data_IF_617050011699
#
_entry.id   IF_617050011699
#
_cell.length_a   1.000
_cell.length_b   1.000
_cell.length_c   1.000
_cell.angle_alpha   90.00
_cell.angle_beta   90.00
_cell.angle_gamma   90.00
#
_symmetry.space_group_name_H-M   'P 1'
#
loop_
_entity.id
_entity.type
_entity.pdbx_description
1 polymer ?
#
# COMPACT_ATOMS: atom_id res chain seq x y z
N UNK A 1 -7.35 -31.89 2.66
CA UNK A 1 -6.13 -33.06 2.18
C UNK A 1 -4.84 -31.75 2.79
N UNK A 2 -4.88 -30.62 2.58
CA UNK A 2 -4.08 -29.41 3.05
C UNK A 2 -3.81 -29.36 4.75
N UNK A 3 -5.00 -29.85 5.61
CA UNK A 3 -5.14 -28.94 6.87
C UNK A 3 -4.06 -30.73 7.21
N UNK A 4 -3.36 -31.06 7.04
CA UNK A 4 -2.85 -32.12 8.05
C UNK A 4 -1.18 -32.06 7.70
N UNK A 5 -0.65 -30.77 6.67
CA UNK A 5 0.63 -30.47 6.85
C UNK A 5 1.09 -29.72 7.50
N UNK A 6 0.44 -29.10 8.24
CA UNK A 6 1.09 -27.51 9.00
C UNK A 6 1.13 -27.77 10.49
N UNK A 7 1.10 -29.28 10.72
CA UNK A 7 1.01 -29.71 12.53
C UNK A 7 2.14 -30.03 12.66
N UNK A 8 3.27 -30.21 11.54
CA UNK A 8 4.16 -30.98 11.92
C UNK A 8 5.70 -29.89 11.77
N UNK A 9 5.33 -28.32 11.76
CA UNK A 9 6.55 -27.38 11.45
C UNK A 9 7.48 -26.64 12.85
N UNK A 10 6.65 -27.00 13.95
CA UNK A 10 7.40 -26.23 14.94
C UNK A 10 8.61 -26.94 15.75
N UNK A 11 9.58 -26.00 15.07
CA UNK A 11 10.52 -25.87 16.23
C UNK A 11 11.74 -24.71 15.53
N UNK A 12 11.67 -24.06 17.19
CA UNK A 12 12.95 -22.83 17.08
C UNK A 12 12.97 -21.18 16.49
N UNK A 13 12.63 -20.58 17.76
CA UNK A 13 12.92 -19.16 17.68
C UNK A 13 14.43 -18.51 17.92
N UNK A 14 14.85 -18.03 17.27
CA UNK A 14 16.00 -16.76 17.11
C UNK A 14 16.20 -15.45 17.62
N UNK A 15 16.19 -15.08 19.11
CA UNK A 15 15.86 -13.56 18.91
C UNK A 15 17.03 -12.76 18.30
N UNK A 16 16.97 -11.66 17.75
CA UNK A 16 17.78 -10.42 17.92
C UNK A 16 16.96 -9.61 17.75
N UNK A 17 17.12 -9.01 18.72
CA UNK A 17 17.24 -7.34 19.19
C UNK A 17 17.87 -6.49 17.68
N UNK A 18 17.23 -5.38 17.19
CA UNK A 18 18.42 -4.60 16.67
C UNK A 18 17.18 -3.23 16.99
N UNK A 19 17.98 -1.93 17.72
CA UNK A 19 17.43 -0.70 18.29
C UNK A 19 17.20 0.26 16.97
N UNK A 20 16.11 1.06 17.67
CA UNK A 20 15.84 2.35 17.39
C UNK A 20 17.12 3.20 16.93
N UNK A 21 16.89 3.37 15.48
CA UNK A 21 17.53 5.11 15.09
C UNK A 21 16.40 5.92 14.64
N UNK A 22 15.85 6.73 15.30
CA UNK A 22 15.39 8.05 15.05
C UNK A 22 16.33 8.70 14.15
N UNK A 23 16.01 9.39 12.79
CA UNK A 23 16.71 10.71 12.22
C UNK A 23 15.69 11.37 11.83
N UNK A 24 15.06 12.56 12.90
CA UNK A 24 14.48 13.68 12.28
C UNK A 24 16.20 14.51 11.69
N UNK A 25 15.84 14.83 10.04
CA UNK A 25 16.68 15.78 9.60
C UNK A 25 16.08 17.49 9.33
N UNK A 26 16.13 18.38 10.42
CA UNK A 26 16.04 19.44 10.20
C UNK A 26 16.82 20.26 9.20
N UNK A 27 15.98 21.15 8.67
CA UNK A 27 16.40 22.53 8.23
C UNK A 27 17.35 23.15 8.63
N UNK A 28 18.51 23.85 7.59
CA UNK A 28 19.51 24.36 8.31
C UNK A 28 20.05 25.01 7.06
N UNK A 29 19.84 26.26 6.12
CA UNK A 29 20.49 26.91 5.21
C UNK A 29 21.47 28.35 5.53
N UNK A 30 22.33 27.80 5.62
CA UNK A 30 23.23 29.08 5.90
C UNK A 30 23.72 29.79 4.40
N UNK A 31 23.55 31.11 4.26
CA UNK A 31 23.00 32.16 3.18
C UNK A 31 24.61 32.78 4.52
N UNK A 32 25.84 32.51 3.68
CA UNK A 32 26.91 33.42 4.22
C UNK A 32 26.87 34.64 2.68
N UNK A 33 27.11 35.89 3.69
CA UNK A 33 26.72 37.40 2.81
C UNK A 33 28.44 37.40 2.57
N UNK A 34 28.41 38.01 1.08
CA UNK A 34 29.74 39.10 1.11
C UNK A 34 29.87 39.92 0.65
N UNK A 35 31.47 40.52 1.24
CA UNK A 35 31.68 42.01 0.49
C UNK A 35 33.36 41.63 0.35
N UNK A 36 33.68 42.24 -0.98
CA UNK A 36 34.95 41.77 -1.12
C UNK A 36 35.46 42.70 -3.12
N UNK A 37 36.15 43.73 -2.83
CA UNK A 37 35.90 44.65 -4.27
C UNK A 37 37.37 43.83 -4.36
N UNK A 38 37.49 44.31 -5.92
CA UNK A 38 38.57 44.63 -7.10
C UNK A 38 38.72 44.03 -8.33
N UNK A 39 38.41 44.24 -9.42
CA UNK A 39 39.13 45.44 -10.38
C UNK A 39 39.77 44.78 -11.33
N UNK A 40 39.59 45.31 -12.48
CA UNK A 40 40.53 45.78 -14.19
C UNK A 40 39.75 44.95 -15.02
N UNK A 41 38.94 45.60 -15.87
CA UNK A 41 39.61 45.76 -17.27
C UNK A 41 39.54 44.33 -18.38
N UNK A 42 38.65 44.18 -19.47
CA UNK A 42 39.34 43.86 -20.55
C UNK A 42 38.14 43.90 -21.36
N UNK A 43 37.93 44.67 -22.59
CA UNK A 43 36.77 44.44 -23.29
C UNK A 43 36.95 43.30 -24.33
N UNK A 44 36.28 42.67 -25.01
CA UNK A 44 36.11 41.88 -26.20
C UNK A 44 34.51 41.14 -26.45
N UNK A 45 34.41 41.87 -27.47
CA UNK A 45 33.06 42.17 -28.32
C UNK A 45 33.40 40.42 -28.87
N UNK A 46 32.61 39.69 -28.55
CA UNK A 46 31.65 38.52 -29.81
C UNK A 46 30.59 38.21 -29.40
N UNK A 47 29.58 38.48 -29.93
CA UNK A 47 28.24 37.53 -30.05
C UNK A 47 28.24 36.10 -30.54
N UNK A 48 27.57 35.71 -30.35
CA UNK A 48 27.03 34.14 -30.06
C UNK A 48 27.20 33.27 -29.33
N UNK A 49 26.29 33.70 -27.72
CA UNK A 49 26.83 32.66 -26.50
C UNK A 49 25.07 31.69 -26.07
N UNK A 50 24.20 31.63 -26.45
CA UNK A 50 23.04 31.14 -26.06
C UNK A 50 23.28 29.57 -25.78
N UNK A 51 24.34 29.53 -25.00
CA UNK A 51 24.54 27.60 -24.96
C UNK A 51 24.99 27.20 -23.66
N UNK A 52 24.47 27.75 -22.55
CA UNK A 52 24.66 27.22 -21.36
C UNK A 52 23.50 26.58 -20.43
N UNK A 53 22.45 27.34 -21.04
CA UNK A 53 21.39 26.81 -20.08
C UNK A 53 20.37 26.02 -20.84
N UNK A 54 20.93 25.61 -22.32
CA UNK A 54 20.36 24.42 -22.93
C UNK A 54 20.28 22.89 -22.75
N UNK A 55 21.52 22.54 -22.29
CA UNK A 55 21.95 21.22 -22.07
C UNK A 55 21.29 20.45 -20.33
N UNK A 56 21.61 21.41 -20.01
CA UNK A 56 20.52 20.44 -18.86
C UNK A 56 18.97 20.39 -18.97
N UNK A 57 18.47 20.87 -19.51
CA UNK A 57 17.17 20.69 -19.99
C UNK A 57 16.55 19.80 -20.63
N UNK A 58 17.99 19.39 -21.99
CA UNK A 58 17.96 18.23 -22.81
C UNK A 58 17.77 17.18 -21.86
N UNK A 59 18.95 17.26 -21.22
CA UNK A 59 19.46 16.04 -20.62
C UNK A 59 18.44 15.32 -19.54
N UNK A 60 17.29 16.34 -19.16
CA UNK A 60 16.47 15.98 -18.43
C UNK A 60 15.40 15.49 -18.90
N UNK A 61 14.51 15.94 -20.38
CA UNK A 61 13.79 16.07 -21.09
C UNK A 61 14.03 14.50 -22.01
N UNK A 62 15.53 13.80 -22.32
CA UNK A 62 16.25 12.92 -22.66
C UNK A 62 15.61 11.60 -22.22
N UNK A 63 16.02 11.93 -20.29
CA UNK A 63 15.88 11.05 -19.36
C UNK A 63 14.36 10.21 -19.46
N UNK A 64 13.26 11.44 -19.48
CA UNK A 64 11.84 11.55 -19.40
C UNK A 64 11.55 11.11 -20.38
N UNK A 65 11.63 10.92 -22.04
CA UNK A 65 11.18 10.38 -22.80
C UNK A 65 11.86 9.31 -23.01
N UNK A 66 12.82 8.85 -22.62
CA UNK A 66 12.92 7.11 -22.70
C UNK A 66 12.59 6.57 -21.61
N UNK A 67 12.07 7.24 -19.76
CA UNK A 67 11.06 6.74 -19.55
C UNK A 67 9.78 6.23 -19.86
N UNK A 68 9.18 7.13 -20.88
CA UNK A 68 8.16 6.64 -21.40
C UNK A 68 7.76 5.81 -22.46
N UNK A 69 8.83 5.71 -22.95
CA UNK A 69 8.88 4.69 -23.88
C UNK A 69 9.45 3.59 -23.28
N UNK A 70 9.91 3.12 -22.32
CA UNK A 70 10.25 1.52 -21.51
C UNK A 70 9.06 1.64 -20.91
N UNK A 71 7.61 2.59 -20.43
CA UNK A 71 6.57 2.32 -19.61
C UNK A 71 5.69 1.64 -20.56
N UNK A 72 5.72 2.49 -22.06
CA UNK A 72 4.39 1.81 -23.52
C UNK A 72 4.60 0.67 -23.34
N UNK A 73 6.31 0.21 -23.29
CA UNK A 73 7.12 -1.30 -23.99
C UNK A 73 6.29 -2.30 -22.79
N UNK A 74 6.68 -1.84 -21.45
CA UNK A 74 6.23 -2.61 -20.03
C UNK A 74 4.21 -2.85 -20.23
N UNK A 75 3.58 -1.57 -20.83
CA UNK A 75 2.48 -2.02 -20.69
C UNK A 75 2.27 -2.96 -22.29
N UNK A 76 2.53 -2.74 -23.19
CA UNK A 76 2.48 -3.73 -24.32
C UNK A 76 2.38 -5.14 -24.03
N UNK A 77 3.90 -5.66 -23.35
CA UNK A 77 3.75 -6.71 -22.11
C UNK A 77 2.93 -7.11 -21.18
N UNK A 78 2.43 -6.36 -21.06
CA UNK A 78 1.24 -6.96 -19.94
C UNK A 78 -0.10 -7.23 -20.40
N UNK A 79 -0.04 -6.47 -21.39
CA UNK A 79 -1.50 -6.97 -22.38
C UNK A 79 -1.24 -8.37 -23.24
N UNK A 80 -0.09 -8.97 -23.32
CA UNK A 80 0.44 -9.97 -24.25
C UNK A 80 -0.44 -11.18 -23.62
N UNK A 81 -2.13 -11.47 -23.65
CA UNK A 81 -2.51 -12.05 -23.81
C UNK A 81 -2.47 -13.57 -23.76
N UNK A 82 -2.32 -14.52 -23.02
CA UNK A 82 -1.65 -16.25 -23.51
C UNK A 82 -0.38 -16.28 -23.85
N UNK A 83 0.98 -14.73 -23.69
CA UNK A 83 2.41 -15.12 -23.32
C UNK A 83 2.25 -14.72 -21.83
N UNK A 84 2.03 -15.50 -20.87
CA UNK A 84 2.19 -15.20 -19.96
C UNK A 84 3.74 -15.09 -19.38
N UNK A 85 4.85 -15.73 -19.94
CA UNK A 85 6.29 -15.63 -19.75
C UNK A 85 6.30 -14.21 -20.37
N UNK A 86 5.71 -13.52 -21.31
CA UNK A 86 6.08 -11.69 -21.25
C UNK A 86 5.47 -11.27 -20.49
N UNK A 87 4.24 -11.45 -19.49
CA UNK A 87 3.27 -10.56 -18.58
C UNK A 87 4.41 -11.13 -17.50
N UNK A 88 4.72 -11.89 -16.95
CA UNK A 88 5.80 -11.98 -16.06
C UNK A 88 6.99 -10.77 -16.37
N UNK A 89 7.56 -11.18 -17.11
CA UNK A 89 8.83 -10.16 -17.24
C UNK A 89 8.38 -9.00 -17.32
N UNK A 90 7.11 -8.44 -18.11
CA UNK A 90 6.55 -6.83 -18.05
C UNK A 90 5.89 -6.60 -16.77
N UNK A 91 5.93 -7.31 -15.86
CA UNK A 91 5.47 -6.93 -14.35
C UNK A 91 6.21 -7.17 -13.14
N UNK A 92 7.47 -8.02 -13.93
CA UNK A 92 8.71 -7.93 -12.68
C UNK A 92 9.47 -6.60 -12.96
N UNK A 93 9.57 -5.96 -14.71
CA UNK A 93 10.41 -5.13 -14.53
C UNK A 93 9.22 -3.48 -14.38
N UNK A 94 7.77 -3.49 -14.41
CA UNK A 94 7.44 -2.28 -13.57
C UNK A 94 7.54 -2.56 -12.40
N UNK A 95 7.56 -3.72 -11.41
CA UNK A 95 7.66 -3.66 -10.09
C UNK A 95 9.38 -3.02 -9.78
N UNK A 96 10.15 -3.17 -10.17
CA UNK A 96 11.26 -3.13 -10.17
C UNK A 96 11.38 -0.90 -10.48
N UNK A 97 10.78 -1.04 -11.31
CA UNK A 97 10.52 0.17 -11.75
C UNK A 97 9.68 1.36 -10.73
N UNK A 98 8.47 0.72 -10.23
CA UNK A 98 8.14 1.65 -9.76
C UNK A 98 8.44 1.46 -8.29
N UNK A 99 8.83 0.17 -7.75
CA UNK A 99 10.25 0.04 -6.06
C UNK A 99 11.21 0.85 -5.95
N UNK A 100 11.32 1.20 -7.06
CA UNK A 100 12.67 2.39 -6.42
C UNK A 100 12.03 4.36 -7.24
N UNK A 101 11.40 3.71 -7.65
CA UNK A 101 10.40 5.39 -8.36
C UNK A 101 10.15 6.26 -7.20
N UNK A 102 10.01 7.33 -7.41
CA UNK A 102 9.62 8.84 -6.73
C UNK A 102 8.62 8.71 -7.20
N UNK A 103 7.69 10.03 -6.85
CA UNK A 103 6.38 10.53 -7.08
C UNK A 103 7.00 11.60 -8.37
N UNK A 104 8.10 11.91 -8.11
CA UNK A 104 8.35 12.95 -9.49
C UNK A 104 8.82 12.02 -10.47
N UNK A 105 9.75 11.33 -10.45
CA UNK A 105 10.02 10.34 -11.71
C UNK A 105 8.96 9.62 -12.44
N UNK A 106 7.54 9.94 -11.85
CA UNK A 106 6.29 8.80 -12.20
C UNK A 106 5.29 10.06 -12.57
N UNK A 107 5.50 10.80 -12.43
CA UNK A 107 4.71 12.03 -12.96
C UNK A 107 4.00 12.15 -13.89
N UNK A 108 5.16 11.55 -14.98
CA UNK A 108 4.03 10.85 -16.31
C UNK A 108 3.11 9.49 -16.31
N UNK A 109 3.14 8.49 -15.49
CA UNK A 109 2.87 7.46 -15.00
C UNK A 109 1.02 7.90 -15.51
N UNK A 110 0.63 6.99 -16.23
CA UNK A 110 -0.62 6.84 -16.95
C UNK A 110 -1.33 5.20 -15.84
N UNK A 111 -1.35 6.01 -14.83
CA UNK A 111 -2.34 5.16 -14.19
C UNK A 111 -3.53 4.44 -14.34
N UNK A 112 -4.82 4.92 -15.20
CA UNK A 112 -5.76 4.36 -16.05
C UNK A 112 -5.35 4.32 -17.13
N UNK A 113 -4.19 3.84 -17.53
CA UNK A 113 -3.51 2.68 -18.44
C UNK A 113 -3.39 1.50 -17.60
N UNK A 114 -2.67 1.14 -17.06
CA UNK A 114 -2.02 0.22 -15.88
C UNK A 114 -3.01 -0.40 -15.12
N UNK A 115 -3.20 0.49 -14.13
CA UNK A 115 -4.79 -0.42 -13.32
C UNK A 115 -5.53 -1.44 -13.63
N UNK A 116 -6.06 -0.90 -14.93
CA UNK A 116 -7.38 -1.75 -15.56
C UNK A 116 -6.59 -3.40 -15.36
N UNK A 117 -5.33 -3.45 -16.10
CA UNK A 117 -4.80 -4.43 -16.67
C UNK A 117 -4.23 -5.19 -15.49
N UNK A 118 -3.73 -4.84 -14.56
CA UNK A 118 -3.23 -4.81 -13.38
C UNK A 118 -4.46 -5.87 -12.77
N UNK A 119 -5.20 -4.70 -12.35
CA UNK A 119 -6.58 -6.07 -11.60
C UNK A 119 -6.94 -6.95 -12.34
N UNK A 120 -7.01 -6.80 -13.62
CA UNK A 120 -7.20 -8.61 -14.61
C UNK A 120 -5.78 -9.40 -14.61
N UNK A 121 -4.80 -9.06 -14.49
CA UNK A 121 -3.55 -10.29 -14.14
C UNK A 121 -3.74 -10.58 -12.69
N UNK A 122 -4.54 -9.84 -11.72
CA UNK A 122 -4.41 -10.15 -10.01
C UNK A 122 -5.46 -10.83 -10.32
N UNK A 123 -6.86 -11.25 -11.15
CA UNK A 123 -7.88 -12.32 -10.94
C UNK A 123 -7.04 -13.30 -12.34
N UNK A 124 -5.54 -13.30 -12.38
CA UNK A 124 -5.53 -14.84 -13.60
C UNK A 124 -5.23 -16.01 -12.53
N UNK A 125 -6.06 -16.35 -11.87
CA UNK A 125 -5.91 -18.02 -11.43
C UNK A 125 -5.58 -18.69 -11.90
N UNK A 126 -5.39 -18.93 -12.89
CA UNK A 126 -3.97 -19.98 -13.53
C UNK A 126 -2.90 -19.67 -13.32
N UNK A 127 -1.89 -18.63 -12.93
CA UNK A 127 -0.77 -18.06 -12.85
C UNK A 127 -0.84 -17.24 -11.21
N UNK A 128 0.07 -18.51 -10.22
CA UNK A 128 0.00 -17.47 -9.08
C UNK A 128 0.95 -16.56 -9.09
N UNK A 129 2.19 -16.58 -9.97
CA UNK A 129 3.23 -15.61 -9.95
C UNK A 129 3.04 -14.55 -10.70
N UNK A 130 1.58 -14.06 -11.63
CA UNK A 130 1.34 -13.15 -12.31
C UNK A 130 0.98 -12.50 -10.85
N UNK A 131 -0.02 -13.16 -10.61
CA UNK A 131 -1.28 -12.77 -9.51
C UNK A 131 -0.32 -11.88 -8.49
N UNK A 132 1.01 -12.67 -8.02
CA UNK A 132 1.03 -12.42 -6.63
C UNK A 132 2.25 -10.61 -7.35
N UNK A 133 2.85 -10.96 -8.29
CA UNK A 133 3.47 -9.57 -9.49
C UNK A 133 2.63 -8.44 -9.26
N UNK A 134 1.56 -8.87 -9.78
CA UNK A 134 0.58 -7.56 -10.28
C UNK A 134 0.04 -7.05 -9.11
N UNK A 135 -0.46 -7.86 -8.10
CA UNK A 135 -0.73 -7.33 -6.46
C UNK A 135 0.59 -6.30 -6.07
N UNK A 136 1.64 -6.74 -6.00
CA UNK A 136 2.87 -6.11 -5.36
C UNK A 136 2.98 -4.79 -6.67
N UNK A 137 2.78 -5.02 -7.93
CA UNK A 137 2.52 -3.46 -8.50
C UNK A 137 1.73 -3.29 -7.94
N UNK A 138 0.27 -3.00 -7.68
CA UNK A 138 -0.62 -2.35 -7.45
C UNK A 138 -0.10 -1.54 -6.18
N UNK A 139 0.36 -2.51 -5.12
CA UNK A 139 0.67 -2.33 -3.53
C UNK A 139 2.10 -0.83 -3.65
N UNK A 140 3.08 -1.13 -4.34
CA UNK A 140 4.06 0.17 -4.80
C UNK A 140 3.88 1.03 -5.46
N UNK A 141 2.48 0.69 -6.38
CA UNK A 141 2.00 2.38 -6.98
C UNK A 141 1.05 3.12 -6.15
N UNK A 142 0.48 2.36 -5.21
CA UNK A 142 -0.04 2.95 -3.98
C UNK A 142 0.56 3.77 -3.05
N UNK A 143 1.93 3.09 -2.94
CA UNK A 143 2.85 3.31 -2.35
C UNK A 143 3.62 4.51 -2.79
N UNK A 144 4.30 4.37 -3.84
CA UNK A 144 4.19 5.75 -4.11
C UNK A 144 3.73 7.13 -4.79
N UNK A 145 2.57 6.75 -5.11
CA UNK A 145 1.82 7.55 -5.97
C UNK A 145 0.26 7.55 -5.32
N UNK A 146 -0.01 8.07 -3.88
CA UNK A 146 -0.84 7.75 -3.24
C UNK A 146 -2.38 8.63 -3.78
N UNK A 147 -1.86 9.63 -4.70
CA UNK A 147 -2.69 9.92 -5.57
C UNK A 147 -3.59 8.69 -6.81
N UNK A 148 -2.79 7.72 -6.99
CA UNK A 148 -3.51 6.39 -7.69
C UNK A 148 -4.13 5.74 -7.08
N UNK A 149 -4.52 5.63 -6.17
CA UNK A 149 -5.51 4.85 -4.66
C UNK A 149 -6.79 4.98 -5.08
N UNK A 150 -7.51 6.25 -5.68
CA UNK A 150 -9.29 6.65 -6.20
C UNK A 150 -8.84 6.07 -7.38
N UNK A 151 -8.08 5.36 -8.23
CA UNK A 151 -8.45 4.62 -9.34
C UNK A 151 -8.17 3.25 -9.18
N UNK A 152 -7.16 2.70 -8.16
CA UNK A 152 -7.54 1.46 -7.66
C UNK A 152 -8.46 1.06 -7.39
N UNK A 153 -8.95 1.67 -6.15
CA UNK A 153 -10.26 1.84 -5.75
C UNK A 153 -11.40 1.45 -6.70
N UNK A 154 -11.51 2.51 -7.92
CA UNK A 154 -12.02 2.47 -8.89
C UNK A 154 -12.33 1.23 -9.79
N UNK A 155 -11.67 0.59 -9.91
CA UNK A 155 -10.85 -0.63 -10.71
C UNK A 155 -11.27 -1.57 -9.91
N UNK A 156 -11.97 -1.79 -8.84
CA UNK A 156 -12.51 -3.33 -7.91
C UNK A 156 -11.02 -3.54 -7.27
N UNK A 157 -10.24 -3.05 -6.97
CA UNK A 157 -8.93 -3.83 -6.29
C UNK A 157 -8.76 -4.20 -5.60
N UNK A 158 -9.38 -3.18 -4.22
CA UNK A 158 -10.24 -3.87 -2.76
C UNK A 158 -10.83 -5.36 -3.12
N UNK A 159 -11.95 -5.50 -3.47
CA UNK A 159 -12.55 -6.52 -3.66
C UNK A 159 -11.54 -8.10 -4.18
N UNK A 160 -10.51 -7.74 -5.05
CA UNK A 160 -9.71 -8.89 -4.88
C UNK A 160 -9.24 -9.06 -4.42
N UNK A 161 -8.14 -8.07 -3.77
CA UNK A 161 -7.26 -8.40 -2.20
C UNK A 161 -8.22 -8.97 -1.22
N UNK A 162 -9.45 -8.98 -0.68
CA UNK A 162 -10.43 -9.23 -0.05
C UNK A 162 -10.59 -10.80 0.00
N UNK A 163 -10.95 -11.13 -1.66
CA UNK A 163 -11.27 -12.47 -1.70
C UNK A 163 -10.28 -13.01 -1.73
N UNK A 164 -8.53 -12.87 -1.94
CA UNK A 164 -7.65 -13.46 -1.71
C UNK A 164 -7.64 -13.59 -0.11
N UNK A 165 -7.84 -13.22 0.82
CA UNK A 165 -8.06 -12.87 2.37
C UNK A 165 -8.87 -13.85 3.03
N UNK A 166 -9.47 -14.03 2.07
CA UNK A 166 -11.21 -14.52 2.49
C UNK A 166 -11.05 -16.41 2.50
N UNK A 167 -10.74 -16.70 0.85
CA UNK A 167 -10.07 -18.25 0.67
C UNK A 167 -8.35 -17.85 -0.06
N UNK A 168 -7.87 -18.48 1.57
CA UNK A 168 -5.82 -18.61 1.01
C UNK A 168 -6.03 -19.25 0.21
N UNK A 169 -5.84 -19.47 -1.08
CA UNK A 169 -4.77 -20.78 -1.64
C UNK A 169 -3.36 -20.56 -1.61
N UNK A 170 -2.99 -19.21 -1.90
CA UNK A 170 -1.43 -18.95 -1.73
C UNK A 170 -1.21 -18.03 -0.34
N UNK A 171 -0.34 -18.27 -0.09
CA UNK A 171 0.44 -17.66 1.45
C UNK A 171 0.90 -16.08 1.33
N UNK A 172 1.76 -16.39 0.50
CA UNK A 172 2.79 -15.39 -0.55
C UNK A 172 1.39 -13.98 -0.86
N UNK A 173 0.19 -14.45 -1.77
CA UNK A 173 -0.50 -13.84 -2.38
C UNK A 173 -1.45 -13.02 -1.19
N UNK A 174 -1.81 -13.77 -0.31
CA UNK A 174 -2.42 -13.47 0.68
C UNK A 174 -1.79 -12.34 1.44
N UNK A 175 -0.64 -12.57 1.92
CA UNK A 175 0.64 -11.49 2.81
C UNK A 175 0.53 -10.39 1.98
N UNK A 176 1.06 -10.57 0.90
CA UNK A 176 0.68 -9.43 -0.43
C UNK A 176 -0.44 -8.30 -0.70
N UNK A 177 -1.46 -8.97 -0.60
CA UNK A 177 -2.96 -8.44 -0.48
C UNK A 177 -2.95 -7.83 0.68
N UNK A 178 -2.58 -8.28 1.81
CA UNK A 178 -2.68 -7.43 3.34
C UNK A 178 -1.91 -6.42 3.42
N UNK A 179 -0.79 -6.43 2.63
CA UNK A 179 0.11 -5.03 2.54
C UNK A 179 -0.97 -4.30 1.52
N UNK A 180 -1.25 -4.70 0.47
CA UNK A 180 -1.88 -3.87 -0.45
C UNK A 180 -3.03 -2.91 0.48
N UNK A 181 -4.08 -3.83 0.86
CA UNK A 181 -5.06 -3.20 1.93
C UNK A 181 -4.50 -2.34 3.29
N UNK A 182 -3.05 -2.55 3.34
CA UNK A 182 -2.99 -1.31 4.60
C UNK A 182 -2.54 -0.20 3.97
N UNK A 183 -1.94 -0.20 2.92
CA UNK A 183 -1.40 1.00 2.37
C UNK A 183 -3.39 1.82 1.41
N UNK A 184 -3.95 0.74 0.52
CA UNK A 184 -5.23 1.61 0.20
C UNK A 184 -6.41 2.26 1.37
N UNK A 185 -5.87 1.33 2.84
CA UNK A 185 -6.88 2.16 4.12
C UNK A 185 -6.45 2.83 4.89
N UNK A 186 -5.06 3.35 4.11
CA UNK A 186 -4.76 5.30 4.78
C UNK A 186 -5.70 5.78 4.14
N UNK A 187 -5.57 5.99 2.80
CA UNK A 187 -6.58 6.85 1.82
C UNK A 187 -7.71 6.65 1.99
N UNK A 188 -8.27 5.58 1.62
CA UNK A 188 -9.76 5.13 1.59
C UNK A 188 -10.56 4.62 2.70
N UNK A 189 -10.23 4.38 3.82
CA UNK A 189 -10.53 3.46 5.11
C UNK A 189 -11.47 2.99 4.51
N UNK A 190 -13.09 3.56 4.32
CA UNK A 190 -14.58 3.43 4.16
C UNK A 190 -14.95 2.75 3.06
N UNK A 191 -13.63 2.72 1.88
CA UNK A 191 -13.80 1.82 0.92
C UNK A 191 -13.83 0.69 0.99
N UNK A 192 -12.63 0.52 1.96
CA UNK A 192 -11.79 -0.53 2.92
C UNK A 192 -12.75 -1.62 3.29
N UNK A 193 -13.80 -0.68 3.96
CA UNK A 193 -15.01 -1.42 5.04
C UNK A 193 -15.70 -1.71 4.05
N UNK A 194 -16.38 -0.69 3.54
CA UNK A 194 -17.86 -1.21 2.57
C UNK A 194 -17.37 -2.97 1.28
N UNK A 195 -16.01 -2.68 1.38
CA UNK A 195 -15.62 -4.33 0.49
C UNK A 195 -15.75 -5.13 1.68
N UNK A 196 -15.86 -5.07 2.48
CA UNK A 196 -15.83 -6.50 3.96
C UNK A 196 -14.31 -6.47 3.73
N UNK A 197 -13.44 -5.79 3.81
CA UNK A 197 -11.73 -5.37 4.51
C UNK A 197 -11.66 -5.72 5.87
N UNK A 198 -12.33 -5.31 6.59
CA UNK A 198 -12.59 -5.61 8.23
C UNK A 198 -12.60 -6.53 8.74
N UNK A 199 -13.67 -7.45 8.23
CA UNK A 199 -13.55 -8.65 8.44
C UNK A 199 -12.54 -9.99 8.03
N UNK A 200 -12.15 -9.47 6.84
CA UNK A 200 -11.52 -10.49 5.73
C UNK A 200 -9.83 -10.18 6.15
N UNK A 201 -9.54 -9.25 7.33
CA UNK A 201 -8.08 -9.15 7.71
C UNK A 201 -8.17 -9.78 8.99
N UNK A 202 -9.14 -9.91 9.52
CA UNK A 202 -9.25 -10.52 11.10
C UNK A 202 -9.88 -12.47 10.76
N UNK A 203 -10.22 -12.86 10.09
CA UNK A 203 -10.73 -14.15 9.75
C UNK A 203 -9.89 -15.24 10.03
N UNK A 204 -8.73 -14.95 9.45
CA UNK A 204 -7.47 -16.26 9.61
C UNK A 204 -6.03 -15.66 10.32
N UNK A 205 -6.44 -14.37 11.61
CA UNK A 205 -5.48 -14.00 12.30
C UNK A 205 -4.69 -14.60 13.17
N UNK A 206 -5.44 -16.03 13.75
CA UNK A 206 -4.44 -16.75 14.98
C UNK A 206 -3.76 -17.61 13.83
N UNK A 207 -4.06 -17.89 12.90
CA UNK A 207 -2.76 -18.76 11.78
C UNK A 207 -1.57 -17.42 11.10
N UNK A 208 -1.95 -16.85 11.12
CA UNK A 208 -0.86 -15.27 10.64
C UNK A 208 0.34 -15.66 11.62
N UNK A 209 1.45 -15.10 11.21
CA UNK A 209 2.81 -14.95 11.84
C UNK A 209 2.45 -13.63 12.91
N UNK A 210 2.85 -13.23 13.98
CA UNK A 210 3.31 -11.92 14.54
C UNK A 210 3.23 -11.06 13.90
N UNK A 211 4.17 -10.86 13.17
CA UNK A 211 4.73 -9.54 12.07
C UNK A 211 3.25 -9.42 11.14
N UNK A 212 2.74 -10.30 10.60
CA UNK A 212 1.44 -10.44 9.85
C UNK A 212 0.46 -10.12 10.29
N UNK A 213 0.02 -10.65 11.38
CA UNK A 213 -1.18 -9.94 12.42
C UNK A 213 -0.94 -8.73 12.82
N UNK A 214 0.21 -8.07 12.85
CA UNK A 214 0.30 -6.97 13.27
C UNK A 214 0.44 -5.65 11.70
N UNK A 215 0.18 -6.24 10.87
CA UNK A 215 0.08 -5.09 9.86
C UNK A 215 -1.47 -5.85 9.68
N UNK A 216 -2.27 -6.85 9.75
CA UNK A 216 -3.77 -7.13 9.74
C UNK A 216 -4.26 -6.13 10.63
N UNK A 217 -4.00 -5.78 12.07
CA UNK A 217 -3.99 -4.73 12.63
C UNK A 217 -4.28 -3.42 12.75
N UNK A 218 -2.98 -2.90 12.06
CA UNK A 218 -2.72 -1.66 11.84
C UNK A 218 -4.17 -1.78 10.28
N UNK A 219 -4.32 -2.36 10.04
CA UNK A 219 -4.93 -1.91 8.96
C UNK A 219 -6.26 -1.91 9.02
N UNK A 220 -7.18 -2.85 10.18
CA UNK A 220 -8.45 -2.90 10.61
C UNK A 220 -8.34 -1.61 11.67
N UNK A 221 -7.22 -0.92 12.45
CA UNK A 221 -7.52 0.22 13.17
C UNK A 221 -7.46 1.41 11.87
N UNK A 222 -6.49 1.70 10.98
CA UNK A 222 -6.65 2.38 9.64
C UNK A 222 -8.31 2.63 9.05
N UNK A 223 -9.09 1.46 9.30
CA UNK A 223 -10.45 1.37 8.43
C UNK A 223 -11.33 2.12 9.96
N UNK A 224 -10.87 1.69 10.76
CA UNK A 224 -11.82 1.94 12.19
C UNK A 224 -11.44 3.71 12.38
N UNK A 225 -10.33 4.69 11.92
CA UNK A 225 -9.91 5.39 12.49
C UNK A 225 -11.06 6.63 12.26
N UNK A 226 -11.88 6.63 11.30
CA UNK A 226 -12.79 7.30 10.61
C UNK A 226 -14.43 6.62 10.35
N UNK A 227 -15.02 6.05 11.15
CA UNK A 227 -16.54 5.47 10.62
C UNK A 227 -17.35 5.94 10.24
N UNK A 228 -17.92 5.69 9.05
CA UNK A 228 -19.62 6.18 8.42
C UNK A 228 -20.43 6.04 8.98
N UNK A 229 -21.84 6.76 9.80
CA UNK A 229 -22.76 7.11 10.33
C UNK A 229 -23.37 5.25 10.33
N UNK A 230 -23.21 5.07 9.46
CA UNK A 230 -23.60 3.56 8.66
C UNK A 230 -23.04 2.53 8.93
N UNK A 231 -21.73 2.72 9.70
CA UNK A 231 -20.70 1.32 9.24
C UNK A 231 -21.35 0.22 10.96
N UNK A 232 -22.23 0.66 11.55
CA UNK A 232 -22.53 -0.37 12.89
C UNK A 232 -22.70 -1.62 12.14
N UNK A 233 -23.33 -2.23 10.98
CA UNK A 233 -23.02 -3.79 10.76
C UNK A 233 -21.79 -4.12 10.46
N UNK A 234 -20.45 -3.22 9.95
CA UNK A 234 -19.27 -4.06 9.75
C UNK A 234 -18.56 -3.95 10.63
N UNK A 235 -19.44 -3.25 11.48
CA UNK A 235 -18.29 -3.14 12.64
C UNK A 235 -18.75 -3.89 14.05
N UNK A 236 -19.78 -4.41 14.13
CA UNK A 236 -20.37 -5.26 15.43
C UNK A 236 -20.26 -6.62 15.17
N UNK A 237 -19.87 -7.33 13.63
CA UNK A 237 -19.45 -8.32 13.90
C UNK A 237 -17.97 -9.14 13.96
N UNK A 238 -16.84 -7.66 14.14
CA UNK A 238 -15.69 -7.94 14.69
C UNK A 238 -15.15 -7.70 16.05
N UNK A 239 -16.29 -6.54 16.71
CA UNK A 239 -15.85 -6.51 18.07
C UNK A 239 -15.63 -7.97 18.96
N UNK A 240 -16.63 -9.04 18.59
CA UNK A 240 -16.06 -10.02 19.40
C UNK A 240 -14.70 -10.55 19.08
N UNK A 241 -14.19 -10.91 18.01
CA UNK A 241 -13.04 -11.13 17.52
C UNK A 241 -11.82 -10.28 18.34
N UNK A 242 -12.04 -9.35 18.15
CA UNK A 242 -11.02 -7.91 18.52
C UNK A 242 -10.66 -7.93 19.99
N UNK A 243 -11.88 -8.50 20.60
CA UNK A 243 -11.94 -8.08 22.46
C UNK A 243 -11.34 -9.45 22.25
N UNK A 244 -11.15 -10.81 21.72
CA UNK A 244 -10.19 -11.57 21.88
C UNK A 244 -9.18 -11.43 21.88
N UNK A 245 -8.18 -10.55 20.91
CA UNK A 245 -7.08 -10.29 20.85
C UNK A 245 -6.37 -9.32 21.94
N UNK A 246 -7.02 -8.88 22.88
CA UNK A 246 -6.53 -8.53 24.56
C UNK A 246 -6.24 -9.61 25.15
N UNK A 247 -6.24 -10.44 24.78
CA UNK A 247 -5.36 -11.52 25.71
C UNK A 247 -4.51 -12.66 25.75
N UNK A 248 -3.88 -11.30 23.71
CA UNK A 248 -2.60 -12.03 23.44
C UNK A 248 -1.78 -11.01 24.41
N UNK A 249 0.04 -12.15 23.99
CA UNK A 249 0.97 -11.48 24.85
C UNK A 249 1.52 -10.25 24.03
N UNK A 250 1.66 -10.27 22.40
CA UNK A 250 2.52 -9.85 22.05
C UNK A 250 1.84 -7.86 21.71
N UNK A 251 2.36 -7.05 22.67
CA UNK A 251 2.26 -5.52 22.82
C UNK A 251 2.05 -4.82 21.62
N UNK A 252 2.20 -5.18 20.33
CA UNK A 252 2.01 -4.51 19.41
C UNK A 252 0.54 -5.05 19.01
N UNK A 253 0.07 -6.42 19.34
CA UNK A 253 -1.01 -6.76 18.80
C UNK A 253 -1.99 -6.16 19.39
N UNK A 254 -1.56 -5.88 21.06
CA UNK A 254 -2.75 -5.33 21.72
C UNK A 254 -2.50 -3.51 21.75
N UNK A 255 -1.66 -3.43 21.34
CA UNK A 255 -1.94 -1.64 21.21
C UNK A 255 -2.84 -1.54 19.92
N UNK A 256 -2.31 -2.01 19.00
CA UNK A 256 -3.48 -2.02 17.49
C UNK A 256 -4.48 -2.63 18.11
N UNK A 257 -5.20 -3.11 18.42
CA UNK A 257 -6.62 -3.69 18.94
C UNK A 257 -7.25 -2.74 19.91
N UNK A 258 -6.04 -2.96 20.67
CA UNK A 258 -6.68 -1.52 21.84
C UNK A 258 -7.51 -0.08 21.28
N UNK A 259 -6.08 0.58 20.03
CA UNK A 259 -6.56 1.35 19.14
C UNK A 259 -7.79 1.35 18.53
N UNK A 260 -8.03 0.46 17.98
CA UNK A 260 -8.98 -0.02 17.17
C UNK A 260 -10.70 0.03 17.80
N UNK A 261 -10.26 -0.75 19.17
CA UNK A 261 -11.72 -0.81 20.02
C UNK A 261 -11.90 0.62 20.01
N UNK A 262 -11.01 1.85 20.95
CA UNK A 262 -11.36 2.83 20.84
C UNK A 262 -11.83 4.06 19.93
N UNK A 263 -11.61 3.71 18.69
CA UNK A 263 -12.06 4.33 17.50
C UNK A 263 -13.57 4.03 17.31
N UNK A 264 -13.74 2.52 17.30
CA UNK A 264 -15.55 2.02 17.12
C UNK A 264 -16.00 2.11 18.56
N UNK A 265 -15.68 2.42 19.93
CA UNK A 265 -16.24 3.09 21.22
C UNK A 265 -16.76 4.28 20.57
N UNK A 266 -16.00 5.24 20.13
CA UNK A 266 -15.67 6.74 19.99
C UNK A 266 -16.84 6.73 19.01
N UNK A 267 -17.05 6.50 17.72
CA UNK A 267 -17.96 5.89 17.05
C UNK A 267 -19.07 5.88 17.11
N UNK A 268 -19.79 4.72 17.87
CA UNK A 268 -20.57 4.86 18.59
C UNK A 268 -21.13 5.60 19.63
N UNK A 269 -20.69 6.04 20.15
CA UNK A 269 -20.32 7.56 21.35
C UNK A 269 -21.19 8.62 20.70
N UNK A 270 -20.37 8.60 19.40
CA UNK A 270 -21.17 9.73 18.70
C UNK A 270 -22.64 9.77 17.73
N UNK A 271 -23.04 8.68 17.45
CA UNK A 271 -24.61 8.51 16.89
C UNK A 271 -25.03 8.12 17.59
N UNK A 272 -25.87 8.17 18.77
CA UNK A 272 -26.81 8.46 19.59
C UNK A 272 -28.01 6.88 19.57
N UNK A 273 -28.06 6.83 17.95
CA UNK A 273 -28.81 5.97 17.69
C UNK A 273 -28.80 4.81 17.19
N UNK A 274 -27.50 4.45 17.69
CA UNK A 274 -26.74 3.44 17.55
C UNK A 274 -26.73 2.57 19.04
N UNK A 275 -27.07 3.01 20.24
CA UNK A 275 -27.15 2.42 21.57
C UNK A 275 -28.41 1.40 21.07
N UNK A 276 -27.75 0.10 20.97
CA UNK A 276 -28.61 -1.07 21.27
C UNK A 276 -29.29 -1.06 21.79
N UNK A 277 -30.50 -0.64 21.52
CA UNK A 277 -32.12 -1.24 22.20
C UNK A 277 -31.89 -2.23 22.76
N UNK A 278 -31.57 -2.01 23.93
CA UNK A 278 -31.90 -3.16 25.52
C UNK A 278 -33.35 -4.09 25.66
N UNK A 279 -34.13 -3.59 24.34
CA UNK A 279 -35.61 -4.03 24.63
C UNK A 279 -35.56 -5.10 23.61
N UNK A 280 -34.98 -5.92 23.91
CA UNK A 280 -36.02 -7.87 24.24
C UNK A 280 -35.25 -8.70 25.13
N UNK A 281 -34.75 -8.56 26.34
CA UNK A 281 -34.95 -9.20 27.34
C UNK A 281 -36.21 -9.62 27.73
N UNK A 282 -36.80 -10.74 27.43
CA UNK A 282 -38.03 -11.74 27.85
C UNK A 282 -37.72 -11.85 29.14
N UNK A 283 -38.53 -11.21 30.09
CA UNK A 283 -38.73 -11.21 31.62
C UNK A 283 -39.45 -12.39 31.77
#
# INVERSE_FOLDING_TARGET
MVWYCMVTGKEKENEVRVGDRDAEQSLGLNIDSGVGVGGEDNDNDSEGGVGILHQNLTSASSALQGLSGRLKKILAGLRANGEEGKQVEALMQLCEMVSIGTEDSLSTFSVYSFVPVLVGLLNHENNPDIMLLAARALTHLVDVLPSSCVVVVHYGAISCFVARLLTIEYMDLAEQSLQALKKISQEHPTACLRAGALMAVLSYLDFFSTRVQRVALATATNMCKKLPSDASDFVMEVVPPMMNLLQYHDAKVLEHASICLTHIFEAFASYPDLRITTQNIPG
#
